data_IF_930390810098
#
_entry.id   IF_930390810098
#
_cell.length_a   1.000
_cell.length_b   1.000
_cell.length_c   1.000
_cell.angle_alpha   90.00
_cell.angle_beta   90.00
_cell.angle_gamma   90.00
#
_symmetry.space_group_name_H-M   'P 1'
#
loop_
_entity.id
_entity.type
_entity.pdbx_description
1 polymer ?
#
# COMPACT_ATOMS: atom_id res chain seq x y z
N UNK A 1 -21.29 -12.52 10.43
CA UNK A 1 -19.63 -12.71 10.56
C UNK A 1 -19.30 -12.63 9.26
N UNK A 2 -18.38 -11.74 8.51
CA UNK A 2 -17.26 -10.96 7.47
C UNK A 2 -16.65 -12.03 7.04
N UNK A 3 -16.15 -12.78 5.67
CA UNK A 3 -15.39 -13.62 5.25
C UNK A 3 -14.17 -12.68 4.67
N UNK A 4 -13.00 -12.32 5.13
CA UNK A 4 -12.00 -12.01 4.50
C UNK A 4 -10.83 -13.05 4.10
N UNK A 5 -10.30 -12.85 3.29
CA UNK A 5 -9.31 -13.78 2.34
C UNK A 5 -8.28 -12.64 2.62
N UNK A 6 -6.64 -13.27 2.74
CA UNK A 6 -5.48 -12.18 2.42
C UNK A 6 -4.58 -12.79 1.57
N UNK A 7 -4.27 -12.11 0.95
CA UNK A 7 -2.96 -12.77 -0.04
C UNK A 7 -1.62 -12.50 0.05
N UNK A 8 -1.27 -13.61 0.54
CA UNK A 8 0.15 -13.80 1.15
C UNK A 8 0.71 -14.63 2.37
N UNK A 9 1.83 -15.00 2.76
CA UNK A 9 2.12 -15.22 4.21
C UNK A 9 2.90 -14.49 4.79
N UNK A 10 3.44 -13.44 4.34
CA UNK A 10 4.85 -12.45 4.95
C UNK A 10 4.67 -11.49 5.84
N UNK A 11 4.91 -10.90 6.81
CA UNK A 11 5.06 -9.87 7.94
C UNK A 11 3.69 -9.47 8.07
N UNK A 12 3.39 -8.67 6.71
CA UNK A 12 1.90 -7.52 6.90
C UNK A 12 0.83 -8.77 7.40
N UNK A 13 0.83 -9.92 6.24
CA UNK A 13 -0.19 -10.57 6.63
C UNK A 13 -0.77 -11.30 8.07
N UNK A 14 0.60 -11.69 8.40
CA UNK A 14 0.74 -12.19 10.16
C UNK A 14 0.53 -11.11 11.19
N UNK A 15 0.16 -9.42 10.62
CA UNK A 15 0.14 -9.01 11.61
C UNK A 15 -1.25 -8.45 11.38
N UNK A 16 -1.97 -8.41 10.69
CA UNK A 16 -3.20 -7.87 10.29
C UNK A 16 -4.25 -9.21 11.02
N UNK A 17 -3.55 -11.01 10.62
CA UNK A 17 -4.11 -11.83 11.63
C UNK A 17 -4.48 -11.31 12.99
N UNK A 18 -3.17 -11.23 12.97
CA UNK A 18 -3.27 -10.75 15.16
C UNK A 18 -3.73 -10.05 15.50
N UNK A 19 -3.72 -8.59 14.63
CA UNK A 19 -4.68 -7.47 14.85
C UNK A 19 -5.98 -7.78 14.86
N UNK A 20 -6.49 -8.55 13.44
CA UNK A 20 -7.91 -8.96 13.33
C UNK A 20 -8.43 -10.13 14.85
N UNK A 21 -7.51 -10.91 15.48
CA UNK A 21 -7.61 -11.86 16.18
C UNK A 21 -7.14 -11.61 17.38
N UNK A 22 -7.07 -10.31 17.70
CA UNK A 22 -6.54 -9.72 19.04
C UNK A 22 -7.32 -9.54 20.50
N UNK A 23 -8.58 -9.20 19.61
CA UNK A 23 -10.08 -9.54 20.37
C UNK A 23 -11.61 -10.13 20.08
N UNK A 24 -11.76 -10.57 21.00
CA UNK A 24 -12.83 -11.33 20.80
C UNK A 24 -13.99 -11.11 20.39
N UNK A 25 -14.37 -9.75 20.19
CA UNK A 25 -15.03 -8.94 19.54
C UNK A 25 -14.97 -8.73 17.61
N UNK A 26 -13.48 -8.66 17.87
CA UNK A 26 -12.86 -8.80 16.13
C UNK A 26 -13.51 -10.22 15.62
N UNK A 27 -12.80 -11.54 17.04
CA UNK A 27 -13.14 -12.67 16.25
C UNK A 27 -14.23 -13.48 16.40
N UNK A 28 -15.33 -12.65 16.90
CA UNK A 28 -16.61 -12.65 16.15
C UNK A 28 -17.23 -12.28 15.42
N UNK A 29 -16.57 -11.03 14.84
CA UNK A 29 -16.82 -10.33 13.70
C UNK A 29 -16.44 -11.15 12.05
N UNK A 30 -15.11 -11.20 12.45
CA UNK A 30 -14.59 -11.78 11.00
C UNK A 30 -14.44 -13.50 11.14
N UNK A 31 -14.21 -14.10 9.93
CA UNK A 31 -14.05 -15.34 9.48
C UNK A 31 -12.51 -14.70 8.73
N UNK A 32 -11.53 -15.76 9.00
CA UNK A 32 -10.02 -14.85 8.05
C UNK A 32 -9.52 -16.87 7.23
N UNK A 33 -9.35 -16.52 6.31
CA UNK A 33 -8.48 -17.60 5.48
C UNK A 33 -7.05 -16.65 4.46
N UNK A 34 -6.34 -17.41 4.17
CA UNK A 34 -4.93 -16.93 3.72
C UNK A 34 -4.49 -17.57 2.45
N UNK A 35 -4.41 -17.01 1.37
CA UNK A 35 -3.90 -17.70 0.00
C UNK A 35 -2.65 -17.54 0.44
N UNK A 36 -1.36 -18.82 0.40
CA UNK A 36 -0.83 -18.87 0.32
C UNK A 36 -0.03 -19.86 -0.69
N UNK A 37 1.28 -19.30 -0.90
CA UNK A 37 2.08 -20.47 -1.72
C UNK A 37 2.39 -22.15 -1.38
N UNK A 38 1.99 -22.51 -0.15
CA UNK A 38 1.86 -23.57 0.50
C UNK A 38 1.29 -23.88 2.14
N UNK A 39 1.02 -24.70 1.97
CA UNK A 39 -0.12 -25.31 3.15
C UNK A 39 0.71 -25.17 4.64
N UNK A 40 1.70 -25.30 4.33
CA UNK A 40 2.66 -25.16 5.67
C UNK A 40 3.55 -24.02 5.58
N UNK A 41 3.16 -22.62 5.31
CA UNK A 41 3.85 -21.60 5.33
C UNK A 41 5.46 -21.83 5.93
N UNK A 42 6.62 -21.17 5.80
CA UNK A 42 7.69 -20.96 6.40
C UNK A 42 7.59 -20.67 7.62
N UNK A 43 6.34 -19.77 7.87
CA UNK A 43 6.39 -18.81 9.65
C UNK A 43 5.00 -19.97 9.60
N UNK A 44 4.67 -20.18 10.88
CA UNK A 44 3.25 -20.37 10.98
C UNK A 44 2.42 -19.05 11.47
N UNK A 45 1.14 -19.54 11.06
CA UNK A 45 0.26 -18.58 10.73
C UNK A 45 -0.93 -18.69 12.27
N UNK A 46 -1.78 -17.71 12.62
CA UNK A 46 -2.60 -17.89 13.60
C UNK A 46 -3.60 -18.96 13.34
N UNK A 47 -3.50 -19.92 14.46
CA UNK A 47 -4.71 -21.19 14.24
C UNK A 47 -5.93 -20.89 13.53
N UNK A 48 -6.30 -19.78 13.72
CA UNK A 48 -7.95 -19.20 13.41
C UNK A 48 -8.03 -18.91 12.07
N UNK A 49 -7.15 -18.86 10.92
CA UNK A 49 -6.96 -18.86 9.59
C UNK A 49 -6.96 -20.33 8.60
N UNK A 50 -8.50 -20.19 7.96
CA UNK A 50 -8.18 -20.96 6.83
C UNK A 50 -6.85 -21.26 5.97
N UNK A 51 -5.96 -21.73 5.21
CA UNK A 51 -5.29 -21.74 4.58
C UNK A 51 -5.28 -22.49 3.11
N UNK A 52 -5.60 -21.83 1.81
CA UNK A 52 -5.64 -21.97 0.77
C UNK A 52 -4.31 -21.94 -0.17
N UNK A 53 -3.98 -22.79 -1.08
CA UNK A 53 -2.94 -22.19 -2.31
C UNK A 53 -3.50 -21.99 -3.80
N UNK A 54 -4.76 -21.71 -3.69
CA UNK A 54 -5.23 -21.93 -4.96
C UNK A 54 -6.46 -20.75 -4.94
N UNK A 55 -6.66 -19.80 -5.98
CA UNK A 55 -7.29 -18.46 -5.94
C UNK A 55 -8.87 -19.09 -6.22
N UNK A 56 -9.03 -20.42 -6.66
CA UNK A 56 -10.67 -20.16 -7.36
C UNK A 56 -10.80 -20.54 -5.85
N UNK A 57 -10.61 -21.76 -5.00
CA UNK A 57 -10.71 -22.34 -3.78
C UNK A 57 -11.14 -21.37 -2.89
N UNK A 58 -10.46 -20.19 -2.60
CA UNK A 58 -10.31 -18.80 -2.30
C UNK A 58 -11.91 -18.46 -2.46
N UNK A 59 -11.73 -18.12 -3.74
CA UNK A 59 -13.41 -17.62 -4.60
C UNK A 59 -14.56 -18.61 -4.04
N UNK A 60 -13.83 -19.83 -4.18
CA UNK A 60 -15.23 -20.71 -3.35
C UNK A 60 -15.74 -20.39 -2.10
N UNK A 61 -14.48 -20.55 -1.62
CA UNK A 61 -15.19 -20.11 0.17
C UNK A 61 -15.60 -18.82 0.11
N UNK A 62 -16.37 -18.00 -0.38
CA UNK A 62 -16.94 -16.60 -0.90
C UNK A 62 -16.17 -15.59 0.17
N UNK A 63 -15.58 -14.72 -0.15
CA UNK A 63 -14.99 -13.96 0.50
C UNK A 63 -15.87 -12.69 0.50
N UNK A 64 -16.03 -11.92 1.65
CA UNK A 64 -16.94 -10.64 1.52
C UNK A 64 -15.34 -9.46 1.05
N UNK A 65 -14.30 -9.81 1.16
CA UNK A 65 -13.13 -8.84 0.90
C UNK A 65 -11.85 -9.57 0.72
N UNK A 66 -11.07 -9.43 -0.76
CA UNK A 66 -9.74 -9.89 -0.55
C UNK A 66 -8.80 -8.88 -0.31
N UNK A 67 -7.69 -8.86 0.33
CA UNK A 67 -7.19 -8.03 0.91
C UNK A 67 -5.60 -8.63 0.41
N UNK A 68 -5.22 -7.98 -0.51
CA UNK A 68 -3.38 -8.63 -1.05
C UNK A 68 -2.42 -8.03 -0.18
N UNK A 69 -1.92 -8.35 0.01
CA UNK A 69 -0.61 -8.26 1.48
C UNK A 69 1.25 -8.64 1.17
N UNK A 70 0.98 -9.16 -0.25
CA UNK A 70 2.24 -9.75 -1.13
C UNK A 70 3.36 -9.17 -1.92
N UNK A 71 2.57 -8.88 -3.22
CA UNK A 71 3.54 -8.13 -3.83
C UNK A 71 3.13 -7.49 -5.62
N UNK A 72 2.98 -6.54 -5.87
CA UNK A 72 2.53 -6.50 -7.42
C UNK A 72 2.25 -7.01 -8.15
N UNK A 73 3.27 -8.64 -7.82
CA UNK A 73 2.94 -9.44 -8.82
C UNK A 73 1.55 -9.82 -8.68
N UNK A 74 0.97 -10.45 -7.03
CA UNK A 74 0.01 -10.67 -7.20
C UNK A 74 -1.49 -9.94 -7.45
N UNK A 75 -1.19 -8.58 -7.33
CA UNK A 75 -2.25 -7.93 -8.11
C UNK A 75 -2.46 -8.04 -9.40
N UNK A 76 -1.65 -8.50 -10.01
CA UNK A 76 -1.23 -8.89 -11.72
C UNK A 76 -2.21 -10.09 -11.64
N UNK A 77 -1.82 -10.72 -10.59
CA UNK A 77 -1.99 -12.82 -11.11
C UNK A 77 -3.63 -12.63 -10.67
N UNK A 78 -4.26 -12.16 -9.49
CA UNK A 78 -5.12 -12.44 -8.55
C UNK A 78 -6.38 -11.27 -8.53
N UNK A 79 -6.13 -9.84 -8.34
CA UNK A 79 -6.92 -8.77 -8.92
C UNK A 79 -7.94 -8.81 -9.64
N UNK A 80 -7.96 -9.09 -11.31
CA UNK A 80 -8.83 -9.38 -12.26
C UNK A 80 -9.58 -10.74 -11.60
N UNK A 81 -9.45 -11.87 -11.19
CA UNK A 81 -10.31 -12.71 -10.60
C UNK A 81 -11.24 -12.51 -9.78
N UNK A 82 -10.62 -11.84 -8.74
CA UNK A 82 -11.18 -11.42 -7.68
C UNK A 82 -12.38 -10.64 -7.90
N UNK A 83 -12.32 -9.47 -9.02
CA UNK A 83 -12.96 -8.62 -9.15
C UNK A 83 -13.96 -9.04 -10.18
N UNK A 84 -14.00 -9.88 -11.11
CA UNK A 84 -14.47 -10.66 -12.05
C UNK A 84 -15.83 -11.34 -11.22
N UNK A 85 -15.35 -12.15 -9.75
CA UNK A 85 -16.32 -12.63 -9.21
C UNK A 85 -16.96 -11.90 -8.43
N UNK A 86 -17.08 -10.78 -8.29
CA UNK A 86 -17.95 -9.59 -7.64
C UNK A 86 -17.10 -9.26 -5.84
N UNK A 87 -15.80 -9.76 -5.72
CA UNK A 87 -15.24 -9.62 -4.32
C UNK A 87 -14.75 -8.09 -4.07
N UNK A 88 -14.66 -7.49 -3.31
CA UNK A 88 -14.08 -6.26 -3.42
C UNK A 88 -12.19 -6.83 -3.06
N UNK A 89 -11.02 -5.75 -3.56
CA UNK A 89 -10.13 -6.01 -3.55
C UNK A 89 -9.66 -5.54 -3.24
N UNK A 90 -8.98 -5.33 -1.85
CA UNK A 90 -7.94 -4.23 -1.11
C UNK A 90 -6.68 -4.61 -1.32
N UNK A 91 -5.49 -3.24 -1.97
CA UNK A 91 -4.32 -3.49 -2.55
C UNK A 91 -3.92 -2.80 -1.75
N UNK A 92 -2.52 -3.11 -1.23
CA UNK A 92 -1.41 -2.63 -0.74
C UNK A 92 -0.26 -2.40 -1.54
N UNK A 93 0.32 -3.23 -2.71
CA UNK A 93 0.81 -2.91 -3.21
C UNK A 93 0.49 -1.95 -4.42
N UNK A 94 0.18 -0.98 -4.13
CA UNK A 94 -0.42 0.10 -5.10
C UNK A 94 -0.06 0.55 -6.11
N UNK A 95 1.90 0.37 -5.84
CA UNK A 95 2.81 0.15 -7.00
C UNK A 95 2.43 -0.32 -8.21
N UNK A 96 1.62 -1.11 -8.36
CA UNK A 96 1.06 -2.20 -9.27
C UNK A 96 0.17 -1.35 -10.15
N UNK A 97 -0.58 -0.51 -9.79
CA UNK A 97 -1.15 0.62 -10.61
C UNK A 97 -0.28 1.95 -11.45
N UNK A 98 0.73 1.70 -11.13
CA UNK A 98 1.56 2.54 -11.82
C UNK A 98 1.09 2.11 -13.65
N UNK A 99 0.97 0.95 -13.50
CA UNK A 99 0.64 0.42 -14.80
C UNK A 99 -0.93 0.73 -15.52
N UNK A 100 -1.25 1.39 -16.32
CA UNK A 100 -2.58 2.10 -16.71
C UNK A 100 -3.32 1.31 -17.33
N UNK A 101 -2.67 0.15 -17.85
CA UNK A 101 -3.61 -0.78 -18.57
C UNK A 101 -4.10 -1.27 -17.47
N UNK A 102 -3.66 -2.30 -16.85
CA UNK A 102 -3.61 -3.00 -15.44
C UNK A 102 -4.85 -2.00 -14.50
N UNK A 103 -4.45 -0.63 -14.06
CA UNK A 103 -5.51 0.11 -12.87
C UNK A 103 -7.10 0.32 -13.94
N UNK A 104 -6.64 0.63 -15.34
CA UNK A 104 -8.25 0.58 -16.06
C UNK A 104 -8.66 -0.86 -16.06
N UNK A 105 -8.13 -1.66 -16.96
CA UNK A 105 -8.77 -3.31 -16.53
C UNK A 105 -9.31 -3.47 -14.93
N UNK A 106 -8.18 -3.08 -14.13
CA UNK A 106 -8.92 -3.75 -12.71
C UNK A 106 -10.20 -3.17 -12.50
N UNK A 107 -10.41 -1.87 -13.00
CA UNK A 107 -11.59 -0.38 -12.30
C UNK A 107 -12.94 -0.92 -13.22
N UNK A 108 -12.54 -1.67 -14.45
CA UNK A 108 -13.59 -2.25 -15.48
C UNK A 108 -13.90 -3.19 -14.87
N UNK A 109 -13.41 -4.15 -14.41
CA UNK A 109 -13.70 -5.39 -13.98
C UNK A 109 -14.14 -4.87 -12.82
N UNK A 110 -14.30 -4.14 -11.62
CA UNK A 110 -14.87 -3.64 -10.17
C UNK A 110 -16.31 -3.04 -10.51
N UNK A 111 -16.54 -2.40 -11.56
CA UNK A 111 -17.73 -1.58 -12.05
C UNK A 111 -18.49 -3.10 -12.32
N UNK A 112 -18.23 -4.15 -13.20
CA UNK A 112 -18.71 -4.81 -13.80
C UNK A 112 -19.11 -5.74 -12.50
N UNK A 113 -18.64 -6.28 -12.34
CA UNK A 113 -18.50 -6.91 -10.58
C UNK A 113 -19.53 -5.99 -9.92
N UNK A 114 -20.02 -5.01 -9.40
CA UNK A 114 -20.57 -4.64 -8.90
C UNK A 114 -19.99 -4.30 -6.78
N UNK A 115 -18.27 -4.65 -7.52
CA UNK A 115 -17.62 -4.44 -6.05
C UNK A 115 -16.58 -3.65 -6.21
N UNK A 116 -15.80 -2.93 -5.54
CA UNK A 116 -14.44 -2.23 -5.25
C UNK A 116 -13.36 -2.70 -5.00
N UNK A 117 -12.42 -1.68 -5.55
CA UNK A 117 -10.79 -1.62 -5.35
C UNK A 117 -10.68 -0.66 -4.21
N UNK A 118 -10.42 -0.97 -3.56
CA UNK A 118 -9.59 0.04 -1.96
C UNK A 118 -8.14 -0.19 -2.09
N UNK A 119 -7.98 1.34 -1.88
CA UNK A 119 -6.46 1.44 -1.63
C UNK A 119 -6.43 2.13 0.11
N UNK A 120 -5.55 1.39 0.95
CA UNK A 120 -5.33 2.09 1.89
C UNK A 120 -4.23 2.98 2.31
N UNK A 121 -4.22 4.19 2.93
CA UNK A 121 -2.99 4.88 3.21
C UNK A 121 -1.82 4.82 3.43
N UNK A 122 -1.88 3.26 3.99
CA UNK A 122 -0.55 2.64 4.13
C UNK A 122 0.26 3.35 5.41
N UNK A 123 1.23 3.87 4.75
CA UNK A 123 2.39 4.94 5.47
C UNK A 123 1.57 6.33 5.38
N UNK A 124 1.01 6.97 4.77
CA UNK A 124 0.64 8.52 4.99
C UNK A 124 -0.81 8.91 5.33
N UNK A 125 -1.11 9.86 5.82
CA UNK A 125 -2.24 10.36 6.12
C UNK A 125 -2.77 11.52 4.97
N UNK A 126 -4.43 11.73 5.25
CA UNK A 126 -4.83 13.23 4.43
C UNK A 126 -5.07 12.76 2.99
N UNK A 127 -5.30 11.42 2.69
CA UNK A 127 -6.07 11.38 1.36
C UNK A 127 -7.25 11.77 0.91
N UNK A 128 -7.76 12.28 1.93
CA UNK A 128 -9.23 12.81 1.52
C UNK A 128 -9.21 14.19 1.16
N UNK A 129 -8.58 14.59 1.61
CA UNK A 129 -7.97 16.19 1.48
C UNK A 129 -7.66 16.59 0.06
N UNK A 130 -6.48 15.61 -0.26
CA UNK A 130 -5.39 15.41 -1.48
C UNK A 130 -6.95 15.10 -2.56
N UNK A 131 -7.95 14.30 -2.53
CA UNK A 131 -8.94 13.64 -3.36
C UNK A 131 -9.64 15.28 -3.41
N UNK A 132 -9.54 16.06 -2.25
CA UNK A 132 -10.51 17.10 -2.48
C UNK A 132 -9.97 18.34 -3.09
N UNK A 133 -9.01 18.13 -3.09
CA UNK A 133 -7.98 19.48 -3.83
C UNK A 133 -7.81 19.39 -5.35
N UNK A 134 -7.53 17.97 -5.65
CA UNK A 134 -7.16 17.35 -6.78
C UNK A 134 -8.48 17.48 -7.81
N UNK A 135 -9.69 18.03 -7.32
CA UNK A 135 -10.75 18.32 -8.16
C UNK A 135 -10.57 19.53 -8.84
N UNK A 136 -9.58 20.80 -8.48
CA UNK A 136 -9.84 21.95 -8.78
C UNK A 136 -8.87 21.46 -9.61
N UNK A 137 -9.01 22.78 -11.11
CA UNK A 137 -8.19 22.65 -12.32
C UNK A 137 -6.59 23.00 -11.61
N UNK A 138 -5.68 22.36 -12.51
CA UNK A 138 -4.42 23.22 -12.11
C UNK A 138 -3.60 23.03 -10.53
N UNK A 139 -4.07 22.05 -10.00
CA UNK A 139 -4.04 21.00 -8.48
C UNK A 139 -2.50 20.97 -8.66
N UNK A 140 -1.62 21.27 -7.56
CA UNK A 140 0.06 20.49 -8.05
C UNK A 140 0.12 19.62 -6.64
N UNK A 141 0.52 18.49 -6.78
CA UNK A 141 0.79 17.73 -5.76
C UNK A 141 2.36 17.04 -5.87
N UNK A 142 3.15 17.31 -4.75
CA UNK A 142 4.46 16.90 -4.78
C UNK A 142 4.78 15.93 -3.58
N UNK A 143 5.66 14.84 -3.96
CA UNK A 143 5.98 14.24 -2.88
C UNK A 143 7.27 13.80 -2.47
N UNK A 144 7.89 13.97 -1.52
CA UNK A 144 9.69 13.58 -1.14
C UNK A 144 8.75 12.31 -0.32
N UNK A 145 9.64 11.14 -0.74
CA UNK A 145 10.46 9.85 0.25
C UNK A 145 11.75 10.16 0.67
N UNK A 146 11.62 10.62 1.86
CA UNK A 146 13.33 10.25 2.27
C UNK A 146 13.57 9.40 3.38
N UNK A 147 14.80 9.05 3.04
CA UNK A 147 15.20 7.83 4.11
C UNK A 147 16.74 7.83 4.40
N UNK A 148 17.19 7.73 5.41
CA UNK A 148 18.26 7.52 5.98
C UNK A 148 19.70 6.69 5.00
N UNK A 149 20.51 7.44 4.76
CA UNK A 149 21.63 6.49 3.78
C UNK A 149 22.03 5.08 3.84
N UNK A 150 21.68 4.67 5.51
CA UNK A 150 21.59 2.75 5.26
C UNK A 150 20.64 2.28 4.53
N UNK A 151 19.24 3.08 3.64
CA UNK A 151 18.17 2.51 3.35
C UNK A 151 18.30 2.45 1.52
N UNK A 152 19.47 2.69 1.40
CA UNK A 152 19.95 3.22 -0.37
C UNK A 152 21.24 2.71 -0.48
N UNK A 153 21.76 1.46 0.09
CA UNK A 153 23.29 1.10 -0.13
C UNK A 153 23.53 0.85 -1.03
N UNK A 154 22.53 0.37 -2.24
CA UNK A 154 22.99 -0.32 -3.46
C UNK A 154 22.86 0.98 -4.46
N UNK A 155 22.51 1.93 -4.18
CA UNK A 155 22.13 3.04 -4.98
C UNK A 155 23.57 4.10 -4.70
N UNK A 156 24.04 4.23 -3.44
CA UNK A 156 25.09 4.72 -3.21
C UNK A 156 26.12 4.42 -3.28
N UNK A 157 26.71 2.83 -3.39
CA UNK A 157 27.70 2.00 -4.13
C UNK A 157 27.50 2.15 -5.47
N UNK A 158 26.47 2.73 -6.28
CA UNK A 158 26.52 2.86 -7.81
C UNK A 158 27.21 4.34 -7.89
N UNK A 159 26.97 5.31 -7.38
CA UNK A 159 27.60 6.40 -7.52
C UNK A 159 28.82 6.93 -6.53
N UNK A 160 29.83 5.35 -6.09
CA UNK A 160 31.08 5.48 -5.30
C UNK A 160 30.88 6.47 -4.54
N UNK A 161 30.12 6.63 -3.55
CA UNK A 161 29.74 6.83 -2.31
C UNK A 161 29.40 6.17 -0.97
N UNK A 162 30.37 6.41 0.21
CA UNK A 162 30.76 5.64 1.14
C UNK A 162 29.35 6.10 2.08
N UNK A 163 28.34 5.20 2.75
CA UNK A 163 26.90 6.19 3.65
C UNK A 163 27.56 6.88 4.59
N UNK A 164 28.42 6.42 5.52
CA UNK A 164 28.93 7.26 6.38
C UNK A 164 29.69 8.40 6.10
N UNK A 165 29.86 8.68 4.53
CA UNK A 165 30.51 10.65 4.10
C UNK A 165 29.24 11.05 3.40
N UNK A 166 27.55 10.77 3.56
CA UNK A 166 26.73 11.43 3.30
C UNK A 166 26.58 12.18 4.55
N UNK A 167 26.83 13.81 4.59
CA UNK A 167 26.86 14.93 5.15
C UNK A 167 25.20 15.75 5.15
N UNK A 168 25.09 15.21 3.52
CA UNK A 168 23.57 16.41 3.16
C UNK A 168 22.98 15.71 2.52
N UNK A 169 21.26 16.29 2.35
CA UNK A 169 20.67 15.58 1.25
C UNK A 169 21.38 15.44 -0.14
N UNK A 170 20.93 13.87 -0.65
CA UNK A 170 21.15 13.47 -1.75
C UNK A 170 19.81 13.01 -2.54
N UNK A 171 19.35 14.03 -3.75
CA UNK A 171 18.23 13.99 -4.73
C UNK A 171 18.77 12.48 -5.71
N UNK A 172 18.49 11.23 -5.51
CA UNK A 172 18.29 10.14 -6.23
C UNK A 172 17.30 10.09 -7.48
N UNK A 173 16.26 10.69 -7.10
CA UNK A 173 15.43 11.21 -7.88
C UNK A 173 14.11 12.37 -7.83
N UNK A 174 13.92 13.05 -9.28
CA UNK A 174 13.53 14.26 -9.51
C UNK A 174 12.55 13.92 -10.60
N UNK A 175 11.09 13.79 -10.55
CA UNK A 175 10.53 13.71 -12.07
C UNK A 175 8.76 13.18 -11.42
N UNK A 176 7.94 12.77 -12.44
CA UNK A 176 6.79 12.57 -12.10
C UNK A 176 6.51 11.01 -11.93
N UNK A 177 5.50 10.60 -11.05
CA UNK A 177 5.41 9.24 -10.23
C UNK A 177 5.83 7.71 -11.11
N UNK A 178 5.26 8.10 -11.97
CA UNK A 178 5.47 7.03 -13.95
C UNK A 178 6.50 6.83 -13.84
N UNK A 179 7.67 7.71 -13.85
CA UNK A 179 9.16 7.46 -13.94
C UNK A 179 9.48 7.11 -12.72
N UNK A 180 8.90 7.19 -11.26
CA UNK A 180 9.41 6.60 -9.91
C UNK A 180 9.01 5.75 -9.76
N UNK A 181 8.15 5.63 -10.15
CA UNK A 181 7.53 3.86 -10.19
C UNK A 181 8.49 2.88 -10.82
N UNK A 182 8.70 3.20 -12.09
CA UNK A 182 9.50 2.19 -13.07
C UNK A 182 10.65 1.96 -12.45
N UNK A 183 11.57 2.90 -11.69
CA UNK A 183 12.85 3.17 -11.45
C UNK A 183 13.70 2.30 -9.80
N UNK A 184 12.07 2.67 -8.82
CA UNK A 184 12.07 2.39 -7.94
C UNK A 184 10.85 1.47 -7.27
N UNK A 185 10.79 0.30 -7.99
CA UNK A 185 9.41 -0.46 -8.20
C UNK A 185 9.33 -0.95 -6.72
N UNK A 186 9.99 -0.89 -5.75
CA UNK A 186 9.87 -1.98 -4.24
C UNK A 186 9.93 -0.36 -3.32
N UNK A 187 9.95 0.61 -3.44
CA UNK A 187 10.03 1.51 -2.83
C UNK A 187 8.84 2.68 -2.65
N UNK A 188 7.58 2.84 -4.18
CA UNK A 188 6.95 3.97 -4.19
C UNK A 188 5.68 3.11 -4.02
N UNK A 189 5.18 2.49 -3.58
CA UNK A 189 3.78 2.34 -3.05
C UNK A 189 2.97 3.77 -2.92
N UNK A 190 3.77 4.35 -1.96
CA UNK A 190 3.23 5.63 -1.51
C UNK A 190 2.75 6.75 -2.66
N UNK A 191 3.67 6.94 -3.50
CA UNK A 191 3.92 7.87 -4.55
C UNK A 191 2.07 7.83 -5.57
N UNK A 192 2.36 5.89 -5.63
CA UNK A 192 1.10 5.12 -6.73
C UNK A 192 -0.07 5.61 -5.33
N UNK A 193 -0.01 5.58 -4.73
CA UNK A 193 -1.59 6.03 -3.30
C UNK A 193 -1.73 7.60 -4.06
N UNK A 194 -0.66 8.21 -3.93
CA UNK A 194 -1.34 9.63 -3.88
C UNK A 194 -1.45 9.98 -4.95
N UNK A 195 -0.74 9.57 -6.49
CA UNK A 195 -1.08 9.71 -7.52
C UNK A 195 -2.48 9.66 -7.95
N UNK A 196 -3.00 7.94 -7.22
CA UNK A 196 -4.14 7.70 -7.58
C UNK A 196 -5.35 8.46 -6.71
N UNK A 197 -4.66 8.99 -5.54
CA UNK A 197 -5.84 9.75 -4.87
C UNK A 197 -6.08 11.15 -5.46
N UNK A 198 -4.86 11.95 -6.19
CA UNK A 198 -4.88 12.86 -6.45
C UNK A 198 -4.67 13.51 -8.10
N UNK A 199 -3.98 14.07 -9.10
CA UNK A 199 -3.67 14.50 -10.29
C UNK A 199 -3.07 13.44 -11.14
N UNK A 200 -3.11 12.21 -10.50
CA UNK A 200 -2.95 10.94 -11.82
C UNK A 200 -1.12 10.41 -11.77
N UNK A 201 -0.55 9.71 -12.50
CA UNK A 201 0.61 9.07 -11.80
C UNK A 201 1.77 10.18 -12.68
N UNK A 202 0.90 10.89 -13.84
CA UNK A 202 2.15 11.72 -14.78
C UNK A 202 2.26 13.36 -14.66
N UNK A 203 0.98 13.61 -13.40
CA UNK A 203 1.00 14.75 -13.23
C UNK A 203 1.58 15.14 -11.64
N UNK A 204 1.63 14.30 -10.74
CA UNK A 204 2.18 14.12 -9.12
C UNK A 204 3.72 13.65 -9.18
N UNK A 205 4.66 14.86 -8.97
CA UNK A 205 6.02 15.10 -8.84
C UNK A 205 6.52 14.53 -7.52
N UNK A 206 7.27 13.75 -7.62
CA UNK A 206 8.34 12.34 -6.78
C UNK A 206 10.02 13.01 -6.97
N UNK A 207 10.67 13.41 -5.54
CA UNK A 207 11.36 13.60 -5.08
C UNK A 207 12.12 12.26 -4.50
N UNK A 208 12.89 11.35 -4.66
CA UNK A 208 13.76 10.11 -4.07
C UNK A 208 14.47 10.65 -3.22
N UNK A 209 14.80 10.96 -1.75
CA UNK A 209 16.11 11.50 -1.22
C UNK A 209 16.52 10.45 -0.26
N UNK A 210 17.80 10.02 -0.47
CA UNK A 210 19.03 10.23 1.22
C UNK A 210 18.86 11.34 1.87
N UNK A 211 18.85 11.35 3.31
CA UNK A 211 18.97 12.39 3.86
C UNK A 211 19.21 11.60 4.96
N UNK A 212 20.79 12.04 5.40
CA UNK A 212 21.30 11.86 7.26
C UNK A 212 20.68 11.88 8.00
N UNK A 213 19.57 13.01 8.32
CA UNK A 213 18.68 13.60 9.35
C UNK A 213 17.77 12.93 9.06
N UNK A 214 17.21 12.37 8.23
CA UNK A 214 16.23 11.27 8.39
C UNK A 214 15.91 10.43 9.46
N UNK A 215 15.17 10.56 10.52
CA UNK A 215 15.69 9.53 11.59
C UNK A 215 14.72 8.09 11.06
N UNK A 216 14.32 7.84 9.75
CA UNK A 216 13.32 7.05 9.63
C UNK A 216 12.90 7.03 8.07
N UNK A 217 11.54 6.37 7.89
CA UNK A 217 11.10 6.26 6.97
C UNK A 217 10.14 7.39 6.95
N UNK A 218 10.45 8.64 6.00
CA UNK A 218 10.45 9.95 5.92
C UNK A 218 8.91 10.24 4.40
N UNK A 219 7.61 10.63 4.74
CA UNK A 219 6.94 11.36 4.01
C UNK A 219 6.41 12.57 3.88
N UNK A 220 6.83 13.17 2.90
CA UNK A 220 6.15 14.77 3.05
C UNK A 220 5.65 14.69 1.72
N UNK A 221 4.70 15.38 2.22
CA UNK A 221 3.41 15.96 1.04
C UNK A 221 3.40 17.11 0.90
N UNK A 222 3.44 18.14 -0.28
CA UNK A 222 3.02 19.45 -0.72
C UNK A 222 1.87 19.09 -1.67
N UNK A 223 0.53 19.90 -1.21
CA UNK A 223 -0.25 19.82 -2.01
C UNK A 223 -1.14 21.70 -2.19
N UNK A 224 -1.37 22.10 -3.45
CA UNK A 224 -1.47 23.18 -4.08
C UNK A 224 -2.86 23.39 -4.38
N UNK A 225 -4.06 23.86 -4.04
CA UNK A 225 -4.76 23.99 -5.35
C UNK A 225 -5.54 25.72 -4.58
N UNK A 226 -6.89 26.17 -5.74
CA UNK A 226 -7.43 27.38 -5.75
C UNK A 226 -7.79 27.58 -4.54
N UNK A 227 -8.25 26.17 -3.73
CA UNK A 227 -9.07 25.99 -2.58
C UNK A 227 -7.94 26.27 -1.32
N UNK A 228 -6.51 25.91 -1.26
CA UNK A 228 -5.05 26.16 -0.34
C UNK A 228 -4.39 25.62 -0.62
N UNK A 229 -3.58 25.47 0.23
CA UNK A 229 -2.56 24.70 0.30
C UNK A 229 -2.52 23.61 1.79
N UNK A 230 -1.82 22.56 1.88
CA UNK A 230 -1.71 21.46 2.61
C UNK A 230 0.05 21.26 2.77
N UNK A 231 0.48 20.87 3.77
CA UNK A 231 1.45 20.04 3.97
C UNK A 231 1.62 19.40 4.77
N UNK A 232 1.96 17.93 4.44
CA UNK A 232 1.86 17.32 5.83
C UNK A 232 3.56 16.36 5.48
N UNK A 233 3.94 16.66 6.84
CA UNK A 233 5.43 15.84 6.99
C UNK A 233 4.92 13.94 8.17
N UNK A 234 5.05 13.27 8.05
CA UNK A 234 4.84 11.66 8.40
C UNK A 234 6.70 11.18 8.55
N UNK A 235 6.71 10.57 10.02
CA UNK A 235 8.27 10.05 10.56
C UNK A 235 7.29 8.84 10.79
N UNK A 236 7.77 7.39 9.90
CA UNK A 236 7.21 6.90 9.95
C UNK A 236 8.17 5.46 10.81
N UNK A 237 8.34 4.75 11.90
CA UNK A 237 9.16 3.86 12.67
C UNK A 237 8.88 2.55 11.69
N UNK A 238 10.14 1.79 11.65
CA UNK A 238 10.13 0.46 10.64
C UNK A 238 9.32 -0.45 11.63
N UNK A 239 8.76 -1.42 10.71
CA UNK A 239 8.01 -2.55 12.14
C UNK A 239 9.51 -3.17 12.31
N UNK A 240 9.14 -3.89 13.81
CA UNK A 240 9.96 -4.47 14.68
C UNK A 240 10.21 -5.91 13.75
N UNK A 241 9.74 -6.35 12.62
CA UNK A 241 9.60 -7.78 11.86
C UNK A 241 10.18 -7.40 10.89
N UNK A 242 10.52 -5.94 10.51
CA UNK A 242 10.54 -5.84 8.94
C UNK A 242 10.90 -4.72 8.71
N UNK A 243 12.44 -4.05 8.90
CA UNK A 243 12.93 -2.37 9.55
C UNK A 243 12.57 -1.91 7.52
N UNK A 244 12.33 -2.89 6.80
CA UNK A 244 11.89 -2.29 5.20
C UNK A 244 10.86 -1.67 4.94
N UNK A 245 9.54 -1.97 6.17
CA UNK A 245 8.01 -1.76 5.78
C UNK A 245 7.89 -0.58 7.12
N UNK A 246 7.14 0.14 6.74
CA UNK A 246 6.51 1.14 8.32
C UNK A 246 5.41 0.50 8.87
N UNK A 247 5.86 0.24 10.40
CA UNK A 247 5.05 -0.15 11.12
C UNK A 247 3.27 -0.12 11.24
N UNK A 248 3.11 1.45 10.61
CA UNK A 248 1.99 1.92 10.71
C UNK A 248 1.20 0.74 9.65
N UNK A 249 1.68 0.66 8.46
CA UNK A 249 0.99 -0.01 7.53
C UNK A 249 0.26 -0.83 7.36
N UNK A 250 0.77 -2.10 8.26
CA UNK A 250 -0.47 -3.02 8.45
C UNK A 250 -1.74 -2.51 9.96
N UNK A 251 -1.46 -1.69 10.75
CA UNK A 251 -2.68 -1.10 11.22
C UNK A 251 -3.01 -0.44 9.86
N UNK A 252 -3.01 0.12 9.08
CA UNK A 252 -3.82 1.34 8.47
C UNK A 252 -4.63 0.58 7.32
N UNK A 253 -4.07 -1.12 7.25
CA UNK A 253 -4.67 -1.89 6.30
C UNK A 253 -5.67 -2.80 7.24
N UNK A 254 -5.84 -2.94 8.51
CA UNK A 254 -6.44 -3.65 9.35
C UNK A 254 -7.57 -2.37 9.89
N UNK A 255 -7.61 -1.07 10.01
CA UNK A 255 -8.51 0.16 9.89
C UNK A 255 -9.14 0.18 8.94
N UNK A 256 -8.61 0.09 7.54
CA UNK A 256 -9.06 -0.09 6.62
C UNK A 256 -10.34 -0.81 6.28
N UNK A 257 -10.21 -2.29 6.50
CA UNK A 257 -10.56 -3.45 6.62
C UNK A 257 -11.86 -3.32 7.58
N UNK A 258 -11.66 -3.06 8.94
CA UNK A 258 -12.34 -2.74 9.66
C UNK A 258 -13.53 -1.86 9.35
N UNK A 259 -13.23 -0.49 8.97
CA UNK A 259 -14.14 0.47 8.14
C UNK A 259 -15.07 0.22 6.51
N UNK A 260 -14.41 -1.00 5.94
CA UNK A 260 -15.29 -1.29 4.82
C UNK A 260 -16.68 -2.03 5.56
N UNK A 261 -16.15 -2.61 6.67
CA UNK A 261 -17.67 -3.44 7.05
C UNK A 261 -18.23 -2.65 8.15
N UNK A 262 -18.04 -1.25 8.63
CA UNK A 262 -18.58 -0.40 9.33
C UNK A 262 -19.81 0.46 8.81
N UNK A 263 -20.96 0.61 9.92
CA UNK A 263 -21.82 1.39 8.97
C UNK A 263 -21.72 2.94 9.17
N UNK A 264 -20.39 3.11 9.81
CA UNK A 264 -19.64 4.22 10.32
C UNK A 264 -18.69 4.02 9.15
N UNK A 265 -18.49 5.34 7.92
CA UNK A 265 -17.31 5.32 7.16
C UNK A 265 -16.51 7.40 7.33
N UNK A 266 -15.13 6.79 7.89
CA UNK A 266 -14.72 8.44 7.80
C UNK A 266 -13.88 8.40 6.95
#
# INVERSE_FOLDING_TARGET
>A
MHRIAIIGSGNICRHILNSLLATQALRDKFKLAVLARSHQPATPLPEHADVFTDIDAVLAWQPDLVVEAASQGAVREYGEKCLKAGVSFLITSAGALADTELAAGLTAHAQAGGCRIIIPSGAIGGLDYIQGAARFPGAEIAYESRKPPAAWLPELEAMGIAPAAVSEPIVLFSGPASEAAVRYPKNLNVAATLAQAGVGMTATQVQVIVDPQSPGNQHVIHVKSAAGTFSLSIVNKPSPDNPKTSWIVAENIVATTCRYFSPLAL
#
